data_IF_406642410729
#
_entry.id   IF_406642410729
#
_cell.length_a   1.000
_cell.length_b   1.000
_cell.length_c   1.000
_cell.angle_alpha   90.00
_cell.angle_beta   90.00
_cell.angle_gamma   90.00
#
_symmetry.space_group_name_H-M   'P 1'
#
loop_
_entity.id
_entity.type
_entity.pdbx_description
1 polymer ?
#
# COMPACT_ATOMS: atom_id res chain seq x y z
N UNK A 1 -10.23 18.29 -4.61
CA UNK A 1 -10.00 17.12 -5.35
C UNK A 1 -9.65 17.07 -6.82
N UNK A 2 -10.52 17.71 -7.48
CA UNK A 2 -10.13 18.28 -8.95
C UNK A 2 -8.52 18.01 -9.37
N UNK A 3 -8.12 19.32 -8.48
CA UNK A 3 -6.67 19.53 -8.40
C UNK A 3 -5.18 18.32 -7.78
N UNK A 4 -5.44 17.77 -6.75
CA UNK A 4 -5.31 15.80 -6.64
C UNK A 4 -5.21 15.21 -7.53
N UNK A 5 -6.31 14.98 -8.13
CA UNK A 5 -6.44 14.09 -9.31
C UNK A 5 -6.01 13.92 -10.52
N UNK A 6 -5.82 15.63 -10.73
CA UNK A 6 -4.91 16.42 -11.83
C UNK A 6 -3.40 15.97 -11.55
N UNK A 7 -2.82 16.61 -10.36
CA UNK A 7 -1.57 16.27 -9.86
C UNK A 7 -1.30 14.50 -9.77
N UNK A 8 -2.04 13.59 -9.66
CA UNK A 8 -1.59 12.40 -9.53
C UNK A 8 -1.63 11.61 -11.20
N UNK A 9 -2.74 12.30 -11.94
CA UNK A 9 -2.35 12.10 -13.36
C UNK A 9 -1.52 12.45 -13.78
N UNK A 10 -0.88 13.39 -13.53
CA UNK A 10 0.35 14.37 -14.06
C UNK A 10 1.89 13.77 -14.06
N UNK A 11 1.38 13.05 -12.18
CA UNK A 11 2.72 12.11 -11.54
C UNK A 11 2.44 11.27 -12.17
N UNK A 12 1.83 10.48 -12.54
CA UNK A 12 1.48 8.63 -13.22
C UNK A 12 1.51 8.94 -14.59
N UNK A 13 1.65 10.40 -15.20
CA UNK A 13 2.10 10.71 -16.61
C UNK A 13 4.06 10.32 -17.12
N UNK A 14 4.43 11.72 -15.64
CA UNK A 14 5.67 11.77 -15.85
C UNK A 14 6.17 10.54 -15.20
N UNK A 15 6.41 9.70 -14.50
CA UNK A 15 6.37 8.36 -14.27
C UNK A 15 6.79 6.96 -15.72
N UNK A 16 5.86 7.51 -16.75
CA UNK A 16 5.73 6.88 -17.64
C UNK A 16 6.60 7.86 -18.72
N UNK A 17 6.90 9.03 -18.46
CA UNK A 17 7.77 10.12 -19.74
C UNK A 17 8.94 10.32 -19.02
N UNK A 18 9.37 10.43 -17.97
CA UNK A 18 10.87 10.74 -18.14
C UNK A 18 11.89 9.93 -17.96
N UNK A 19 12.76 9.62 -18.48
CA UNK A 19 13.81 8.58 -18.58
C UNK A 19 14.99 9.14 -17.46
N UNK A 20 14.73 9.98 -16.63
CA UNK A 20 15.59 10.35 -14.85
C UNK A 20 14.73 9.62 -14.25
N UNK A 21 14.84 8.26 -14.01
CA UNK A 21 14.48 7.27 -12.82
C UNK A 21 14.59 7.64 -11.45
N UNK A 22 15.35 8.81 -10.83
CA UNK A 22 15.22 9.52 -9.71
C UNK A 22 14.07 10.54 -9.30
N UNK A 23 13.45 10.63 -10.75
CA UNK A 23 12.55 11.77 -10.47
C UNK A 23 11.60 10.96 -10.10
N UNK A 24 11.55 9.37 -11.10
CA UNK A 24 10.25 8.70 -10.91
C UNK A 24 10.19 8.33 -9.25
N UNK A 25 11.25 7.71 -8.52
CA UNK A 25 10.99 7.35 -7.40
C UNK A 25 10.74 8.24 -6.10
N UNK A 26 11.26 9.96 -6.37
CA UNK A 26 11.09 11.15 -5.96
C UNK A 26 9.30 11.42 -5.40
N UNK A 27 8.53 11.11 -7.13
CA UNK A 27 7.16 11.43 -7.31
C UNK A 27 6.68 9.82 -6.78
N UNK A 28 6.81 8.91 -6.79
CA UNK A 28 6.26 7.84 -5.77
C UNK A 28 6.33 8.06 -3.96
N UNK A 29 7.62 8.25 -3.60
CA UNK A 29 7.59 8.93 -2.20
C UNK A 29 6.46 10.29 -1.80
N UNK A 30 6.30 10.84 -2.74
CA UNK A 30 5.45 12.24 -2.63
C UNK A 30 4.20 11.63 -2.86
N UNK A 31 4.06 11.01 -3.72
CA UNK A 31 2.45 10.42 -3.79
C UNK A 31 2.33 9.65 -2.33
N UNK A 32 2.77 8.92 -1.81
CA UNK A 32 2.90 8.12 -0.75
C UNK A 32 2.69 8.68 0.53
N UNK A 33 3.50 10.08 0.80
CA UNK A 33 3.36 10.80 1.74
C UNK A 33 1.85 11.98 1.64
N UNK A 34 1.43 11.96 0.16
CA UNK A 34 0.43 13.08 0.02
C UNK A 34 -0.88 11.98 -0.08
N UNK A 35 -0.77 10.68 0.38
CA UNK A 35 -1.68 9.93 -0.46
C UNK A 35 -3.32 10.13 0.52
N UNK A 36 -3.33 10.39 1.52
CA UNK A 36 -4.44 9.71 2.32
C UNK A 36 -5.12 11.57 2.38
N UNK A 37 -4.84 12.62 2.48
CA UNK A 37 -5.62 13.73 1.80
C UNK A 37 -6.49 13.40 0.84
N UNK A 38 -6.21 13.07 -0.43
CA UNK A 38 -7.14 13.09 -1.67
C UNK A 38 -8.48 12.19 -1.19
N UNK A 39 -8.02 10.93 -0.87
CA UNK A 39 -9.15 10.29 -0.12
C UNK A 39 -10.04 10.70 0.76
N UNK A 40 -9.74 11.26 1.92
CA UNK A 40 -10.53 11.78 2.94
C UNK A 40 -11.17 12.83 2.01
N UNK A 41 -10.65 13.93 1.37
CA UNK A 41 -11.64 15.05 0.78
C UNK A 41 -12.15 14.39 -0.14
N UNK A 42 -11.82 13.33 -0.91
CA UNK A 42 -12.76 12.50 -1.38
C UNK A 42 -14.38 12.31 -0.60
N UNK A 43 -14.12 11.76 0.58
CA UNK A 43 -15.44 11.10 1.41
C UNK A 43 -16.04 12.21 2.15
N UNK A 44 -15.38 12.70 2.28
CA UNK A 44 -15.66 14.46 2.92
C UNK A 44 -16.79 15.26 2.16
N UNK A 45 -16.48 15.62 0.63
CA UNK A 45 -17.44 15.75 -0.51
C UNK A 45 -18.94 14.59 -0.80
N UNK A 46 -17.94 13.57 -0.85
CA UNK A 46 -19.35 12.40 -0.60
C UNK A 46 -20.29 12.48 0.31
N UNK A 47 -19.97 12.71 1.86
CA UNK A 47 -20.84 13.04 2.71
C UNK A 47 -21.52 14.03 2.77
N UNK A 48 -20.95 15.60 2.25
CA UNK A 48 -21.95 16.87 1.98
C UNK A 48 -22.71 16.67 0.68
N UNK A 49 -22.53 15.75 -0.17
CA UNK A 49 -23.38 16.25 -1.42
C UNK A 49 -23.61 14.63 -1.80
N UNK A 50 -23.94 13.64 -1.52
CA UNK A 50 -24.49 12.61 -1.89
C UNK A 50 -23.85 11.84 -3.27
N UNK A 51 -22.91 12.39 -4.22
CA UNK A 51 -22.54 12.09 -5.21
C UNK A 51 -21.74 11.38 -5.21
N UNK A 52 -22.02 9.79 -5.75
CA UNK A 52 -21.51 8.53 -5.66
C UNK A 52 -19.66 8.88 -6.70
N UNK A 53 -19.95 9.80 -7.57
CA UNK A 53 -18.37 9.92 -7.98
C UNK A 53 -17.31 10.12 -6.98
N UNK A 54 -17.54 10.31 -5.87
CA UNK A 54 -16.61 10.89 -5.06
C UNK A 54 -16.46 9.79 -4.30
N UNK A 55 -17.16 8.75 -3.78
CA UNK A 55 -16.66 7.56 -3.20
C UNK A 55 -16.20 6.67 -3.97
N UNK A 56 -16.30 6.35 -5.04
CA UNK A 56 -15.98 5.89 -6.70
C UNK A 56 -14.16 6.51 -6.89
N UNK A 57 -13.75 7.11 -6.62
CA UNK A 57 -12.71 8.54 -6.78
C UNK A 57 -11.72 8.34 -5.50
N UNK A 58 -12.24 8.42 -4.52
CA UNK A 58 -11.50 7.62 -2.95
C UNK A 58 -11.35 6.35 -3.20
N UNK A 59 -11.82 5.21 -3.48
CA UNK A 59 -11.73 4.31 -3.99
C UNK A 59 -10.80 4.07 -5.08
N UNK A 60 -10.45 4.54 -6.16
CA UNK A 60 -9.82 4.47 -6.73
C UNK A 60 -8.34 5.30 -6.90
N UNK A 61 -8.18 6.23 -5.65
CA UNK A 61 -6.93 6.18 -5.02
C UNK A 61 -6.38 5.32 -4.27
N UNK A 62 -7.20 4.83 -3.09
CA UNK A 62 -6.85 3.93 -2.38
C UNK A 62 -6.10 2.78 -3.02
N UNK A 63 -6.92 2.11 -3.81
CA UNK A 63 -6.73 0.81 -4.60
C UNK A 63 -5.59 1.25 -5.56
N UNK A 64 -5.39 2.52 -6.14
CA UNK A 64 -4.27 3.24 -6.84
C UNK A 64 -3.02 2.76 -5.74
N UNK A 65 -2.82 3.26 -5.01
CA UNK A 65 -1.35 2.70 -3.39
C UNK A 65 -1.34 1.25 -3.28
N UNK A 66 -2.71 0.58 -3.17
CA UNK A 66 -2.60 -0.83 -2.94
C UNK A 66 -1.45 -1.44 -4.13
N UNK A 67 -2.17 -1.14 -5.33
CA UNK A 67 -2.04 -1.92 -6.26
C UNK A 67 -0.79 -2.23 -7.12
N UNK A 68 -0.41 -0.77 -6.91
CA UNK A 68 0.99 -0.24 -6.82
C UNK A 68 1.96 -0.95 -5.81
N UNK A 69 1.60 -1.05 -5.01
CA UNK A 69 2.41 -1.93 -4.00
C UNK A 69 2.32 -3.59 -4.40
N UNK A 70 1.20 -3.93 -4.17
CA UNK A 70 0.85 -5.69 -4.46
C UNK A 70 1.86 -5.46 -6.15
N UNK A 71 1.65 -4.96 -6.86
CA UNK A 71 2.26 -4.88 -8.48
C UNK A 71 4.05 -5.30 -8.57
N UNK A 72 4.18 -4.24 -7.42
CA UNK A 72 5.97 -4.67 -7.06
C UNK A 72 6.28 -5.72 -6.63
N UNK A 73 5.45 -6.12 -5.62
CA UNK A 73 5.86 -7.66 -5.09
C UNK A 73 5.53 -8.68 -5.47
N UNK A 74 4.47 -8.44 -6.35
CA UNK A 74 4.52 -9.92 -7.82
C UNK A 74 5.74 -9.68 -8.83
N UNK A 75 6.08 -8.34 -9.44
CA UNK A 75 6.84 -8.52 -9.99
C UNK A 75 8.16 -9.10 -9.08
N UNK A 76 8.51 -8.60 -8.21
CA UNK A 76 9.83 -9.24 -7.74
C UNK A 76 9.66 -10.64 -7.22
N UNK A 77 8.32 -11.18 -6.71
CA UNK A 77 8.03 -12.63 -6.90
C UNK A 77 8.37 -13.47 -7.68
N UNK A 78 7.62 -13.01 -9.15
CA UNK A 78 7.41 -13.74 -9.93
C UNK A 78 8.92 -13.45 -11.15
N UNK A 79 9.48 -12.26 -11.06
CA UNK A 79 10.59 -12.38 -11.75
C UNK A 79 12.07 -13.17 -11.01
N UNK A 80 12.37 -13.16 -9.63
CA UNK A 80 12.68 -14.14 -9.05
C UNK A 80 12.75 -15.29 -9.59
N UNK A 81 12.08 -15.63 -10.29
CA UNK A 81 11.38 -17.27 -10.22
C UNK A 81 11.88 -17.93 -11.93
N UNK A 82 12.23 -16.49 -12.69
CA UNK A 82 12.52 -16.92 -14.12
C UNK A 82 13.55 -16.35 -14.36
N UNK A 83 14.66 -15.52 -13.90
CA UNK A 83 15.69 -15.09 -13.84
C UNK A 83 16.85 -15.90 -13.05
N UNK A 84 16.87 -17.50 -12.85
CA UNK A 84 17.19 -18.43 -12.51
C UNK A 84 19.00 -17.99 -12.95
N UNK A 85 19.02 -17.46 -14.30
CA UNK A 85 20.71 -17.39 -14.61
C UNK A 85 20.62 -16.19 -14.59
N UNK A 86 20.32 -15.20 -13.51
CA UNK A 86 21.44 -13.80 -13.35
C UNK A 86 21.02 -13.66 -12.24
N UNK A 87 21.65 -14.85 -11.32
CA UNK A 87 21.58 -14.75 -9.72
C UNK A 87 22.07 -13.57 -9.04
N UNK A 88 23.62 -13.12 -9.56
CA UNK A 88 24.44 -12.11 -9.06
C UNK A 88 23.52 -10.71 -9.28
N UNK A 89 22.52 -10.51 -10.18
CA UNK A 89 21.79 -8.90 -10.09
C UNK A 89 20.55 -9.40 -9.11
N UNK A 90 20.38 -10.30 -8.82
CA UNK A 90 19.49 -10.37 -7.70
C UNK A 90 19.70 -10.67 -6.49
N UNK A 91 21.47 -11.24 -5.99
CA UNK A 91 21.75 -10.97 -4.89
C UNK A 91 22.66 -9.56 -4.62
N UNK A 92 23.06 -8.86 -5.81
CA UNK A 92 23.03 -7.19 -5.78
C UNK A 92 21.83 -6.71 -4.97
N UNK A 93 20.36 -6.90 -5.90
CA UNK A 93 18.96 -6.73 -5.16
C UNK A 93 18.95 -6.35 -3.85
N UNK A 94 19.34 -7.93 -3.08
CA UNK A 94 19.01 -8.43 -2.50
C UNK A 94 20.20 -7.62 -1.03
N UNK A 95 21.32 -7.84 -1.14
CA UNK A 95 22.38 -6.67 -0.51
C UNK A 95 22.13 -5.38 -0.22
N UNK A 96 21.44 -4.60 -1.51
CA UNK A 96 20.97 -3.39 -1.22
C UNK A 96 20.02 -2.32 -0.24
N UNK A 97 18.57 -3.58 -0.37
CA UNK A 97 17.61 -4.35 0.53
C UNK A 97 18.39 -3.60 2.11
N UNK A 98 19.26 -4.79 1.82
CA UNK A 98 19.63 -5.25 3.89
C UNK A 98 20.07 -4.10 4.33
N UNK A 99 21.45 -3.60 3.11
CA UNK A 99 22.56 -1.71 3.65
C UNK A 99 20.97 -0.96 4.14
N UNK A 100 19.59 -0.77 2.98
CA UNK A 100 18.82 0.20 3.23
C UNK A 100 18.49 -0.17 4.93
N UNK A 101 17.68 -1.25 4.82
CA UNK A 101 16.98 -1.56 6.14
C UNK A 101 17.68 -1.05 7.44
N UNK A 102 18.96 -1.63 7.10
CA UNK A 102 20.21 -1.26 8.50
C UNK A 102 20.29 -0.22 8.63
N UNK A 103 20.24 0.66 7.23
CA UNK A 103 20.76 2.26 7.78
C UNK A 103 19.21 3.01 8.35
N UNK A 104 18.36 2.50 7.80
CA UNK A 104 17.10 3.25 8.41
C UNK A 104 17.08 2.73 9.67
N UNK A 105 17.14 1.59 9.89
CA UNK A 105 16.75 1.31 11.77
C UNK A 105 18.35 2.18 12.33
N UNK A 106 19.18 2.24 12.11
CA UNK A 106 20.27 3.29 12.75
C UNK A 106 20.16 4.57 12.61
N UNK A 107 19.10 5.15 11.40
CA UNK A 107 19.03 6.76 11.23
C UNK A 107 17.51 7.19 12.54
N UNK A 108 16.63 5.93 13.02
CA UNK A 108 15.75 6.33 13.52
C UNK A 108 15.92 6.46 14.94
N UNK A 109 17.64 5.79 15.34
CA UNK A 109 18.02 6.03 17.05
C UNK A 109 19.49 7.19 16.84
N UNK A 110 19.72 7.88 15.52
CA UNK A 110 21.02 9.20 15.89
C UNK A 110 20.04 10.23 16.33
N UNK A 111 20.83 10.61 17.14
CA UNK A 111 20.12 12.02 17.57
C UNK A 111 20.81 13.12 17.27
N UNK A 112 22.00 13.09 16.23
CA UNK A 112 23.29 14.21 15.92
C UNK A 112 22.62 14.33 14.76
N UNK A 113 22.49 15.65 14.40
CA UNK A 113 21.80 15.81 13.05
C UNK A 113 22.95 15.98 11.82
N UNK A 114 24.15 15.79 12.20
CA UNK A 114 25.30 15.56 10.80
C UNK A 114 25.23 13.99 10.71
N UNK A 115 25.01 13.61 11.88
CA UNK A 115 25.25 11.64 11.65
C UNK A 115 23.88 11.33 10.88
N UNK A 116 22.92 11.79 10.98
CA UNK A 116 21.64 11.23 10.50
C UNK A 116 21.97 11.88 9.27
N UNK A 117 22.14 13.04 8.77
CA UNK A 117 22.53 13.78 7.13
C UNK A 117 22.92 12.80 6.82
N UNK A 118 24.14 12.38 7.01
CA UNK A 118 25.23 11.39 6.68
C UNK A 118 24.77 10.24 6.28
N UNK A 119 23.81 9.77 7.36
CA UNK A 119 23.20 8.22 7.47
C UNK A 119 22.30 8.20 6.12
N UNK A 120 21.42 9.67 6.26
CA UNK A 120 20.55 9.80 5.01
C UNK A 120 21.04 9.86 3.68
N UNK A 121 21.93 10.59 3.34
CA UNK A 121 23.05 10.25 2.60
C UNK A 121 23.33 8.94 1.96
N UNK A 122 23.51 8.10 2.88
CA UNK A 122 23.83 6.72 2.45
C UNK A 122 22.68 5.89 2.22
N UNK A 123 21.83 6.10 2.94
CA UNK A 123 20.24 5.72 2.28
C UNK A 123 19.93 5.73 0.85
N UNK A 124 20.25 7.23 0.64
CA UNK A 124 19.71 7.43 -0.78
C UNK A 124 20.95 7.34 -1.84
N UNK A 125 21.95 6.62 -1.70
CA UNK A 125 23.26 6.73 -2.21
C UNK A 125 22.71 4.65 -2.91
N UNK A 126 22.33 4.12 -1.63
CA UNK A 126 21.61 2.80 -1.64
C UNK A 126 20.64 2.44 -2.65
N UNK A 127 19.61 3.43 -2.01
CA UNK A 127 17.79 3.28 -3.16
C UNK A 127 18.28 3.67 -3.87
N UNK A 128 19.34 4.58 -5.18
CA UNK A 128 20.19 4.91 -6.20
C UNK A 128 20.30 3.65 -6.84
N UNK A 129 21.47 2.79 -6.29
CA UNK A 129 22.35 2.17 -6.80
C UNK A 129 21.06 0.74 -6.84
N UNK A 130 20.51 0.39 -6.19
CA UNK A 130 19.34 -0.71 -5.79
C UNK A 130 17.94 -0.26 -7.20
N UNK A 131 17.72 1.06 -7.54
CA UNK A 131 16.98 1.30 -8.81
C UNK A 131 18.09 0.73 -9.98
N UNK A 132 19.14 1.14 -9.90
CA UNK A 132 19.98 0.73 -10.80
C UNK A 132 19.93 -1.26 -11.37
N UNK A 133 20.31 -1.47 -10.22
CA UNK A 133 20.35 -3.20 -10.36
C UNK A 133 18.31 -3.73 -10.93
N UNK A 134 17.63 -3.12 -9.92
CA UNK A 134 15.72 -3.24 -10.54
C UNK A 134 15.75 -3.31 -11.78
N UNK A 135 16.31 -2.01 -12.60
CA UNK A 135 16.45 -1.49 -13.97
C UNK A 135 16.96 -2.56 -14.88
N UNK A 136 18.43 -3.13 -14.43
CA UNK A 136 18.44 -4.49 -15.56
C UNK A 136 17.79 -5.43 -15.11
N UNK A 137 17.38 -5.59 -14.20
CA UNK A 137 16.67 -6.69 -14.00
C UNK A 137 15.03 -6.77 -14.66
N UNK A 138 14.39 -5.45 -14.82
CA UNK A 138 13.00 -5.09 -16.00
C UNK A 138 13.42 -5.03 -17.59
N UNK A 139 14.69 -5.13 -17.67
CA UNK A 139 15.68 -5.24 -19.00
C UNK A 139 15.40 -6.26 -19.45
N UNK A 140 15.26 -7.16 -18.60
CA UNK A 140 15.81 -8.97 -18.84
C UNK A 140 14.89 -9.23 -20.00
N UNK A 141 14.94 -10.14 -21.19
CA UNK A 141 13.94 -10.62 -22.15
C UNK A 141 12.74 -11.18 -21.51
N UNK A 142 13.20 -12.31 -20.40
CA UNK A 142 12.20 -12.86 -19.01
C UNK A 142 11.19 -11.60 -18.98
N UNK A 143 11.04 -10.35 -18.88
CA UNK A 143 10.44 -9.67 -17.72
C UNK A 143 9.44 -9.12 -18.98
N UNK A 144 10.01 -9.12 -19.91
CA UNK A 144 8.65 -8.23 -21.48
C UNK A 144 7.87 -8.69 -21.18
N UNK A 145 6.79 -10.11 -20.14
CA UNK A 145 5.70 -9.98 -20.34
C UNK A 145 4.80 -9.69 -18.87
N UNK A 146 5.64 -8.48 -18.19
CA UNK A 146 5.35 -8.25 -17.17
C UNK A 146 4.92 -7.05 -16.88
N UNK A 147 4.24 -6.43 -18.06
CA UNK A 147 4.07 -4.56 -18.03
C UNK A 147 2.60 -4.39 -18.51
N UNK A 148 1.32 -5.72 -18.41
CA UNK A 148 0.36 -5.29 -18.48
C UNK A 148 -0.30 -4.46 -17.30
N UNK A 149 -0.51 -3.72 -17.42
CA UNK A 149 -0.79 -2.07 -16.02
C UNK A 149 -2.15 -2.84 -15.69
N UNK A 150 -2.52 -3.68 -14.47
CA UNK A 150 -3.87 -4.18 -14.51
C UNK A 150 -4.25 -3.29 -13.81
N UNK A 151 -5.33 -2.83 -15.02
CA UNK A 151 -6.33 -1.83 -14.66
C UNK A 151 -6.99 -1.76 -13.31
N UNK A 152 -6.89 -0.86 -12.29
CA UNK A 152 -7.75 -0.95 -11.18
C UNK A 152 -9.43 -1.23 -11.31
N UNK A 153 -9.82 -1.93 -10.98
CA UNK A 153 -11.17 -2.21 -11.43
C UNK A 153 -12.17 -0.82 -10.33
N UNK A 154 -13.32 -0.26 -10.99
CA UNK A 154 -14.22 1.17 -10.40
C UNK A 154 -14.92 -0.28 -9.61
N UNK A 155 -16.04 0.55 -8.77
CA UNK A 155 -16.73 0.08 -7.50
C UNK A 155 -17.94 -0.19 -8.57
N UNK A 156 -18.24 -0.02 -9.30
CA UNK A 156 -19.00 -0.60 -10.55
C UNK A 156 -19.04 -1.96 -11.01
N UNK A 157 -17.76 -1.85 -11.77
CA UNK A 157 -17.52 -3.20 -11.96
C UNK A 157 -16.97 -4.23 -11.30
N UNK A 158 -16.78 -3.89 -9.63
CA UNK A 158 -16.65 -4.94 -8.97
C UNK A 158 -18.71 -5.22 -8.57
N UNK A 159 -19.00 -4.69 -8.90
CA UNK A 159 -20.46 -4.57 -8.31
C UNK A 159 -20.75 -5.58 -9.36
N UNK A 160 -20.55 -5.51 -10.84
CA UNK A 160 -21.17 -6.52 -11.71
C UNK A 160 -20.50 -7.77 -11.87
N UNK A 161 -19.28 -8.71 -10.95
CA UNK A 161 -18.66 -9.44 -10.68
C UNK A 161 -19.31 -10.30 -9.23
N UNK A 162 -19.82 -9.17 -7.94
CA UNK A 162 -19.58 -9.55 -6.75
C UNK A 162 -20.85 -10.51 -6.58
N UNK A 163 -21.30 -11.59 -5.92
CA UNK A 163 -22.74 -12.02 -5.41
C UNK A 163 -23.48 -11.44 -4.77
N UNK A 164 -24.94 -11.31 -4.59
CA UNK A 164 -25.38 -10.85 -3.88
C UNK A 164 -25.35 -11.06 -2.24
N UNK A 165 -25.08 -12.08 -1.75
CA UNK A 165 -24.54 -12.44 -0.62
C UNK A 165 -23.63 -12.24 -0.09
N UNK A 166 -22.57 -11.69 -1.03
CA UNK A 166 -20.72 -11.45 -0.88
C UNK A 166 -20.93 -10.11 -0.44
N UNK A 167 -19.73 -9.40 -0.04
CA UNK A 167 -19.44 -8.31 0.53
C UNK A 167 -17.70 -7.86 0.33
N UNK A 168 -17.05 -7.19 -0.63
CA UNK A 168 -16.03 -6.97 -0.61
C UNK A 168 -15.59 -5.47 0.29
N UNK A 169 -14.66 -6.45 1.85
CA UNK A 169 -14.19 -4.72 2.39
C UNK A 169 -12.86 -4.58 2.13
N UNK A 170 -12.74 -2.87 2.04
CA UNK A 170 -11.28 -2.93 1.61
C UNK A 170 -11.17 -1.50 2.54
N UNK A 171 -9.93 -1.69 3.94
CA UNK A 171 -9.13 -1.20 4.88
C UNK A 171 -7.82 0.11 4.54
N UNK A 172 -8.34 1.23 4.13
CA UNK A 172 -7.43 1.98 4.83
C UNK A 172 -6.94 2.57 5.84
N UNK A 173 -5.94 1.85 5.96
CA UNK A 173 -5.29 2.62 7.31
C UNK A 173 -4.77 4.33 7.64
N UNK A 174 -5.37 5.36 8.18
CA UNK A 174 -4.60 6.64 8.17
C UNK A 174 -4.19 6.72 9.34
N UNK A 175 -3.03 7.72 9.91
CA UNK A 175 -2.15 8.14 11.29
C UNK A 175 -3.46 7.86 12.66
N UNK A 176 -4.67 8.37 12.70
CA UNK A 176 -5.59 8.51 13.54
C UNK A 176 -6.73 7.90 13.00
N UNK A 177 -7.13 7.24 11.83
CA UNK A 177 -8.85 6.23 11.71
C UNK A 177 -8.18 5.32 10.72
N UNK A 178 -9.45 4.42 10.92
CA UNK A 178 -9.08 3.27 9.96
C UNK A 178 -10.49 3.70 8.78
N UNK A 179 -10.57 3.91 7.63
CA UNK A 179 -11.48 3.85 6.55
C UNK A 179 -11.71 2.86 5.94
N UNK A 180 -12.89 2.19 6.04
CA UNK A 180 -13.77 0.46 5.75
C UNK A 180 -14.39 0.93 4.30
N UNK A 181 -13.67 0.72 3.56
CA UNK A 181 -14.82 0.50 2.22
C UNK A 181 -15.50 -0.74 2.04
N UNK A 182 -16.88 -0.51 1.56
CA UNK A 182 -17.65 -2.15 1.46
C UNK A 182 -18.20 -1.75 0.10
N UNK A 183 -17.81 -2.40 -0.54
CA UNK A 183 -19.06 -2.87 -1.95
C UNK A 183 -19.83 -4.30 -1.79
N UNK A 184 -21.12 -4.30 -2.32
CA UNK A 184 -22.10 -5.18 -2.60
C UNK A 184 -22.68 -4.73 -3.58
N UNK A 185 -23.46 -6.33 -4.53
CA UNK A 185 -24.10 -5.89 -5.47
C UNK A 185 -24.80 -4.75 -6.33
N UNK A 186 -25.46 -4.10 -4.81
CA UNK A 186 -26.35 -3.03 -5.57
C UNK A 186 -25.76 -1.69 -4.54
N UNK A 187 -25.11 -2.12 -3.60
CA UNK A 187 -24.67 -1.04 -2.57
C UNK A 187 -23.01 -0.81 -2.32
N UNK A 188 -22.88 0.56 -2.31
CA UNK A 188 -21.43 0.91 -1.61
C UNK A 188 -21.44 2.05 -0.72
N UNK A 189 -20.91 1.38 0.10
CA UNK A 189 -20.54 2.61 1.39
C UNK A 189 -19.15 2.35 1.92
N UNK A 190 -18.91 3.49 3.12
CA UNK A 190 -17.64 3.62 4.30
C UNK A 190 -18.09 3.72 5.26
N UNK A 191 -17.35 3.44 5.93
CA UNK A 191 -17.34 3.32 7.56
C UNK A 191 -15.97 3.91 8.10
N UNK A 192 -15.75 5.15 8.78
CA UNK A 192 -14.95 5.57 9.44
C UNK A 192 -14.85 5.30 11.38
N UNK A 193 -13.68 4.74 11.48
CA UNK A 193 -13.19 4.69 12.82
C UNK A 193 -12.32 5.14 13.32
N UNK A 194 -11.71 5.70 14.12
CA UNK A 194 -11.00 6.30 15.01
C UNK A 194 -10.08 5.42 15.64
N UNK A 195 -8.85 5.24 15.37
CA UNK A 195 -7.90 4.33 16.20
C UNK A 195 -7.37 5.02 17.17
N UNK A 196 -8.19 5.09 18.53
CA UNK A 196 -7.78 5.10 19.49
C UNK A 196 -6.36 4.21 20.08
N UNK A 197 -5.68 4.40 21.23
CA UNK A 197 -4.92 3.93 21.31
C UNK A 197 -5.02 2.53 22.08
N UNK A 198 -6.33 1.92 22.65
CA UNK A 198 -7.25 0.53 22.70
C UNK A 198 -7.11 0.18 21.64
N UNK A 199 -7.45 0.33 20.26
CA UNK A 199 -7.67 -0.15 18.93
C UNK A 199 -6.05 -0.62 18.55
N UNK A 200 -5.34 0.63 18.32
CA UNK A 200 -3.89 -0.04 18.27
C UNK A 200 -3.39 -1.35 19.01
N UNK A 201 -2.96 -1.33 20.64
CA UNK A 201 -3.26 -2.29 21.17
C UNK A 201 -3.62 -3.48 21.04
N UNK A 202 -5.41 -3.89 20.75
CA UNK A 202 -6.19 -4.47 20.62
C UNK A 202 -5.84 -5.52 19.14
N UNK A 203 -5.55 -4.44 18.08
CA UNK A 203 -4.91 -5.21 16.75
C UNK A 203 -2.97 -5.47 17.03
N UNK A 204 -2.44 -5.25 18.19
CA UNK A 204 -0.63 -5.95 18.16
C UNK A 204 -1.24 -6.53 18.97
N UNK A 205 -1.87 -7.12 20.02
CA UNK A 205 -2.24 -8.34 20.71
C UNK A 205 -2.91 -9.52 19.91
N UNK A 206 -4.22 -9.15 18.92
CA UNK A 206 -4.48 -9.72 18.03
C UNK A 206 -3.20 -10.21 16.90
N UNK A 207 -2.33 -9.83 16.26
CA UNK A 207 -0.93 -10.14 15.40
C UNK A 207 -0.38 -10.65 16.52
N UNK A 208 0.25 -10.29 17.34
CA UNK A 208 0.93 -11.51 18.11
C UNK A 208 0.33 -12.83 18.30
N UNK A 209 -1.10 -12.96 19.04
CA UNK A 209 -1.60 -13.71 18.96
C UNK A 209 -1.47 -15.31 17.91
N UNK A 210 -1.76 -14.43 16.78
CA UNK A 210 -2.38 -15.15 15.63
C UNK A 210 -0.42 -15.60 14.87
N UNK A 211 0.76 -14.94 15.57
CA UNK A 211 2.09 -15.82 15.11
C UNK A 211 2.43 -16.66 15.86
N UNK A 212 2.02 -16.81 17.62
CA UNK A 212 2.83 -17.54 18.43
C UNK A 212 1.44 -18.81 18.63
N UNK A 213 0.89 -19.67 17.46
CA UNK A 213 0.39 -20.77 17.78
C UNK A 213 1.17 -21.96 17.60
N UNK A 214 0.65 -22.39 19.14
CA UNK A 214 1.57 -23.82 19.50
C UNK A 214 0.76 -24.61 18.53
N UNK A 215 1.30 -25.71 18.38
CA UNK A 215 0.48 -26.73 17.66
C UNK A 215 0.23 -27.72 19.39
N UNK A 216 -1.68 -28.01 19.35
CA UNK A 216 -1.71 -28.66 20.68
C UNK A 216 -2.74 -27.81 21.36
N UNK A 217 -2.40 -26.47 21.41
CA UNK A 217 -2.77 -25.19 22.55
C UNK A 217 -3.64 -24.22 21.79
N UNK A 218 -5.15 -24.05 22.85
CA UNK A 218 -6.00 -23.79 22.09
C UNK A 218 -5.58 -22.17 21.79
N UNK A 219 -6.28 -21.75 20.52
CA UNK A 219 -6.19 -20.57 20.43
C UNK A 219 -6.87 -19.46 21.22
N UNK A 220 -5.63 -18.94 22.12
CA UNK A 220 -5.84 -17.45 23.15
C UNK A 220 -6.29 -16.01 22.31
N UNK A 221 -6.25 -15.94 21.14
CA UNK A 221 -6.50 -14.56 20.35
C UNK A 221 -8.17 -14.27 20.52
N UNK A 222 -9.00 -15.19 20.67
CA UNK A 222 -10.63 -14.76 20.38
C UNK A 222 -11.29 -14.15 21.33
N UNK A 223 -10.49 -13.45 22.01
CA UNK A 223 -11.55 -12.01 22.77
C UNK A 223 -10.77 -11.06 21.85
N UNK A 224 -10.15 -10.71 21.72
CA UNK A 224 -9.31 -9.82 20.65
C UNK A 224 -9.78 -9.76 18.99
N UNK A 225 -10.29 -11.20 18.86
CA UNK A 225 -10.55 -11.15 17.41
C UNK A 225 -12.42 -10.52 17.51
N UNK A 226 -12.83 -11.40 18.22
CA UNK A 226 -14.58 -10.40 18.60
C UNK A 226 -14.60 -9.11 18.80
N UNK A 227 -13.73 -8.39 19.41
CA UNK A 227 -13.53 -7.21 19.53
C UNK A 227 -13.47 -6.28 18.35
N UNK A 228 -12.42 -6.63 17.49
CA UNK A 228 -11.85 -6.28 16.01
C UNK A 228 -13.14 -6.37 15.49
N UNK A 229 -13.91 -7.15 15.59
CA UNK A 229 -14.93 -8.07 14.52
C UNK A 229 -15.96 -7.05 14.85
N UNK A 230 -16.52 -6.49 16.43
CA UNK A 230 -17.26 -5.51 16.89
C UNK A 230 -17.01 -3.91 15.89
N UNK A 231 -16.09 -3.77 15.92
CA UNK A 231 -15.21 -2.16 15.88
C UNK A 231 -14.92 -2.30 14.22
N UNK A 232 -14.49 -3.06 13.31
CA UNK A 232 -14.11 -3.29 12.05
C UNK A 232 -15.08 -3.71 11.16
N UNK A 233 -16.46 -4.82 10.89
CA UNK A 233 -16.55 -5.72 10.44
C UNK A 233 -18.16 -5.29 10.68
N UNK A 234 -18.26 -5.91 11.78
CA UNK A 234 -19.84 -5.28 12.03
C UNK A 234 -21.09 -4.41 11.88
N UNK A 235 -20.07 -2.77 11.94
CA UNK A 235 -20.79 -1.72 11.37
C UNK A 235 -20.91 -1.57 10.38
N UNK A 236 -19.79 -2.08 9.52
CA UNK A 236 -20.23 -2.55 7.78
C UNK A 236 -20.85 -3.48 7.35
N UNK A 237 -21.47 -3.88 8.00
CA UNK A 237 -22.34 -5.14 7.82
C UNK A 237 -23.79 -4.73 8.04
N UNK A 238 -24.54 -3.85 9.18
CA UNK A 238 -25.69 -3.71 9.13
C UNK A 238 -26.20 -2.43 8.37
#
# INVERSE_FOLDING_TARGET
LATYKTAFQLADYIEKTYDSDIARLFLGKIKYTAHNEPIEIGLQLFKKTGDKKYLNDSWLLDQGNKASLLSLHALESEGKKLIKNNAELLDQELSLKRNITRLSLQAQQINDQKQLDNTNKQIRDFEIALYQVQEKIKGLPEMKYFTKAKTIPSIESIQQIINDNDALLSFHLSPSHIITFCVRKNTSRYVEFNLTPEVKLTIEKFRKSLQNTTAGHKYDGAADAKKLYQILIKPVLA
#
